data_IF_203169347969
#
_entry.id   IF_203169347969
#
_cell.length_a   1.000
_cell.length_b   1.000
_cell.length_c   1.000
_cell.angle_alpha   90.00
_cell.angle_beta   90.00
_cell.angle_gamma   90.00
#
_symmetry.space_group_name_H-M   'P 1'
#
loop_
_entity.id
_entity.type
_entity.pdbx_description
1 polymer ?
#
# COMPACT_ATOMS: atom_id res chain seq x y z
N UNK A 1 -3.94 -5.51 -13.07
CA UNK A 1 -3.56 -4.61 -12.36
C UNK A 1 -2.52 -3.60 -13.18
N UNK A 2 -3.63 -2.66 -13.74
CA UNK A 2 -2.73 -1.34 -14.46
C UNK A 2 -3.06 0.30 -13.84
N UNK A 3 -3.44 -0.01 -12.76
CA UNK A 3 -4.03 1.27 -11.60
C UNK A 3 -2.90 2.18 -12.15
N UNK A 4 -1.89 2.09 -11.25
CA UNK A 4 -0.42 3.13 -11.63
C UNK A 4 -0.15 2.98 -12.79
N UNK A 5 0.07 2.62 -14.06
CA UNK A 5 0.45 2.42 -15.11
C UNK A 5 -0.66 3.78 -15.93
N UNK A 6 -2.09 3.13 -15.36
CA UNK A 6 -3.21 4.51 -16.13
C UNK A 6 -3.11 5.76 -15.83
N UNK A 7 -2.95 5.64 -14.42
CA UNK A 7 -2.29 6.95 -13.63
C UNK A 7 -1.60 7.65 -13.79
N UNK A 8 -0.63 7.35 -14.87
CA UNK A 8 0.71 8.20 -15.52
C UNK A 8 0.74 8.10 -17.30
N UNK A 9 -0.31 7.44 -17.47
CA UNK A 9 -0.46 7.83 -19.15
C UNK A 9 -1.79 8.50 -19.27
N UNK A 10 -2.30 9.23 -18.85
CA UNK A 10 -3.53 9.70 -18.87
C UNK A 10 -4.94 9.51 -19.09
N UNK A 11 -5.30 7.83 -20.09
CA UNK A 11 -5.83 7.42 -20.49
C UNK A 11 -6.28 6.37 -19.83
N UNK A 12 -7.25 7.06 -19.03
CA UNK A 12 -8.62 6.30 -18.48
C UNK A 12 -9.91 6.70 -19.08
N UNK A 13 -10.15 5.71 -20.14
CA UNK A 13 -11.54 5.60 -20.69
C UNK A 13 -13.03 5.82 -20.42
N UNK A 14 -13.48 6.56 -20.76
CA UNK A 14 -15.08 6.59 -19.85
C UNK A 14 -15.55 4.99 -19.60
N UNK A 15 -15.07 4.03 -20.72
CA UNK A 15 -15.93 2.93 -20.09
C UNK A 15 -14.57 1.89 -19.12
N UNK A 16 -13.50 2.31 -19.09
CA UNK A 16 -12.68 1.85 -18.11
C UNK A 16 -13.18 2.11 -16.50
N UNK A 17 -13.43 3.56 -16.56
CA UNK A 17 -13.56 4.57 -15.52
C UNK A 17 -15.47 3.98 -14.87
N UNK A 18 -15.87 3.57 -15.53
CA UNK A 18 -17.62 3.02 -15.31
C UNK A 18 -17.39 1.77 -15.04
N UNK A 19 -16.52 0.70 -15.55
CA UNK A 19 -16.27 -0.63 -14.88
C UNK A 19 -15.34 -0.57 -13.72
N UNK A 20 -14.55 0.36 -13.50
CA UNK A 20 -14.09 0.53 -11.97
C UNK A 20 -14.81 0.84 -10.84
N UNK A 21 -15.64 2.07 -11.28
CA UNK A 21 -17.39 2.40 -10.79
C UNK A 21 -18.06 0.81 -10.13
N UNK A 22 -17.85 0.60 -11.30
CA UNK A 22 -18.87 -0.91 -10.65
C UNK A 22 -18.19 -1.89 -10.10
N UNK A 23 -17.14 -2.26 -10.42
CA UNK A 23 -16.46 -3.04 -9.43
C UNK A 23 -16.33 -2.88 -8.12
N UNK A 24 -16.07 -1.05 -7.79
CA UNK A 24 -15.79 -0.40 -6.63
C UNK A 24 -17.04 -1.06 -5.80
N UNK A 25 -18.41 -0.50 -6.52
CA UNK A 25 -19.77 -0.84 -6.12
C UNK A 25 -19.37 -2.02 -5.49
N UNK A 26 -19.72 -2.99 -6.52
CA UNK A 26 -19.70 -4.43 -5.97
C UNK A 26 -18.81 -5.14 -4.22
N UNK A 27 -17.47 -4.35 -4.77
CA UNK A 27 -17.03 -4.45 -3.35
C UNK A 27 -17.44 -4.40 -1.97
N UNK A 28 -17.68 -2.97 -2.27
CA UNK A 28 -18.75 -2.09 -1.33
C UNK A 28 -20.12 -3.07 -0.93
N UNK A 29 -21.14 -3.20 -1.74
CA UNK A 29 -22.39 -4.31 -1.18
C UNK A 29 -21.33 -5.61 -1.04
N UNK A 30 -20.30 -6.37 -1.31
CA UNK A 30 -19.81 -7.67 -0.78
C UNK A 30 -19.67 -7.28 0.78
N UNK A 31 -18.86 -6.03 0.78
CA UNK A 31 -18.37 -5.50 2.03
C UNK A 31 -19.19 -5.60 3.27
N UNK A 32 -20.91 -4.91 3.07
CA UNK A 32 -22.33 -4.97 3.89
C UNK A 32 -23.04 -6.16 4.36
N UNK A 33 -22.72 -6.97 3.08
CA UNK A 33 -22.66 -8.64 3.34
C UNK A 33 -22.14 -9.36 4.29
N UNK A 34 -20.87 -9.22 3.85
CA UNK A 34 -19.69 -9.87 5.52
C UNK A 34 -20.10 -9.10 7.06
N UNK A 35 -19.98 -7.92 6.55
CA UNK A 35 -20.39 -7.36 8.06
C UNK A 35 -21.81 -8.17 8.57
N UNK A 36 -22.65 -8.44 8.33
CA UNK A 36 -23.64 -9.17 9.07
C UNK A 36 -23.45 -10.76 9.24
N UNK A 37 -22.38 -11.31 8.84
CA UNK A 37 -21.75 -12.84 9.39
C UNK A 37 -20.51 -12.70 10.21
N UNK A 38 -20.06 -11.89 9.41
CA UNK A 38 -18.63 -11.66 10.49
C UNK A 38 -18.42 -9.94 10.96
N UNK A 39 -18.86 -9.81 11.81
CA UNK A 39 -18.91 -8.62 12.52
C UNK A 39 -17.35 -7.63 12.38
N UNK A 40 -17.58 -6.25 12.25
CA UNK A 40 -16.44 -5.77 12.40
C UNK A 40 -15.82 -5.83 13.70
N UNK A 41 -14.26 -6.06 13.29
CA UNK A 41 -13.12 -6.23 14.76
C UNK A 41 -12.39 -4.92 14.50
N UNK A 42 -11.39 -4.44 15.44
CA UNK A 42 -10.35 -3.91 15.51
C UNK A 42 -9.01 -3.78 15.23
N UNK A 43 -8.44 -4.13 13.73
CA UNK A 43 -7.40 -4.13 13.63
C UNK A 43 -6.61 -2.91 13.53
N UNK A 44 -5.09 -3.61 13.71
CA UNK A 44 -3.64 -2.87 13.77
C UNK A 44 -2.70 -3.60 12.60
N UNK A 45 -2.93 -2.47 11.71
CA UNK A 45 -1.93 -2.55 10.53
C UNK A 45 -0.70 -1.26 11.10
N UNK A 46 0.60 -1.93 10.96
CA UNK A 46 1.95 -1.19 10.97
C UNK A 46 2.61 -1.71 9.92
N UNK A 47 3.24 -0.27 9.65
CA UNK A 47 3.11 -0.18 7.74
C UNK A 47 5.41 0.00 8.07
N UNK A 48 6.10 -0.65 6.74
CA UNK A 48 7.89 -0.38 6.44
C UNK A 48 7.50 1.20 6.66
N UNK A 49 7.28 2.01 5.61
CA UNK A 49 7.42 3.17 5.53
C UNK A 49 6.22 4.04 5.11
N UNK A 50 6.47 5.31 5.11
CA UNK A 50 5.52 6.44 5.04
C UNK A 50 4.52 6.32 3.41
N UNK A 51 5.13 6.00 2.18
CA UNK A 51 4.35 5.54 1.04
C UNK A 51 3.45 4.41 1.08
N UNK A 52 3.56 3.88 1.52
CA UNK A 52 2.91 2.16 2.10
C UNK A 52 1.82 2.97 3.07
N UNK A 53 1.88 3.44 3.84
CA UNK A 53 0.98 4.28 4.55
C UNK A 53 -0.37 4.76 4.00
N UNK A 54 0.57 5.93 3.17
CA UNK A 54 -0.41 6.52 2.23
C UNK A 54 -0.96 6.03 1.50
N UNK A 55 -0.54 4.95 0.70
CA UNK A 55 -1.51 3.81 -0.44
C UNK A 55 -2.31 3.07 0.85
N UNK A 56 -2.33 2.45 1.76
CA UNK A 56 -3.26 2.14 2.34
C UNK A 56 -4.32 3.04 3.07
N UNK A 57 -3.98 4.37 3.34
CA UNK A 57 -4.88 5.43 3.89
C UNK A 57 -5.85 5.91 3.04
N UNK A 58 -5.77 5.34 1.55
CA UNK A 58 -6.30 5.92 0.75
C UNK A 58 -7.14 4.35 -0.27
N UNK A 59 -6.44 3.06 0.16
CA UNK A 59 -7.54 1.87 0.05
C UNK A 59 -8.29 1.70 1.11
N UNK A 60 -8.21 2.52 1.79
CA UNK A 60 -9.30 2.21 3.27
C UNK A 60 -10.34 3.00 3.21
N UNK A 61 -10.35 4.62 2.38
CA UNK A 61 -10.85 5.72 2.07
C UNK A 61 -11.64 4.93 0.76
N UNK A 62 -10.95 4.31 0.08
CA UNK A 62 -12.29 3.74 -1.22
C UNK A 62 -12.82 2.81 -0.95
N UNK A 63 -12.96 1.96 0.08
CA UNK A 63 -13.79 1.59 0.96
C UNK A 63 -14.69 1.99 1.29
N UNK A 64 -14.42 3.37 1.54
CA UNK A 64 -15.13 3.85 3.16
C UNK A 64 -15.26 3.63 4.43
N UNK A 65 -14.34 2.49 4.69
CA UNK A 65 -13.60 2.46 6.19
C UNK A 65 -12.64 4.04 6.69
N UNK A 66 -13.11 4.07 7.84
CA UNK A 66 -12.60 4.88 8.37
C UNK A 66 -11.23 4.53 9.53
N UNK A 67 -10.01 4.59 8.98
CA UNK A 67 -9.18 4.96 9.79
C UNK A 67 -8.70 5.85 10.58
N UNK A 68 -8.24 5.49 12.03
CA UNK A 68 -7.82 6.24 12.54
C UNK A 68 -6.35 5.84 13.42
N UNK A 69 -6.05 6.41 14.89
CA UNK A 69 -4.74 6.10 15.39
C UNK A 69 -4.76 6.28 17.29
N UNK A 70 -4.17 5.02 17.62
CA UNK A 70 -4.77 5.61 19.14
C UNK A 70 -3.29 6.66 19.58
N UNK A 71 -3.40 6.96 20.47
CA UNK A 71 -2.28 7.84 21.61
C UNK A 71 -0.97 7.11 21.36
N UNK A 72 -0.02 7.96 21.39
CA UNK A 72 1.44 7.14 21.52
C UNK A 72 1.54 5.84 20.24
N UNK A 73 1.31 5.91 19.01
CA UNK A 73 1.23 4.49 18.41
C UNK A 73 2.44 5.59 17.20
N UNK A 74 3.25 5.19 16.74
CA UNK A 74 4.11 5.51 15.78
C UNK A 74 2.94 5.78 14.43
N UNK A 75 4.05 6.76 13.97
CA UNK A 75 2.88 7.58 12.56
C UNK A 75 2.46 6.68 11.48
N UNK A 76 3.60 5.68 11.17
CA UNK A 76 3.21 4.05 10.51
C UNK A 76 2.19 3.27 10.81
N UNK A 77 1.36 3.63 11.69
CA UNK A 77 0.34 2.77 12.37
C UNK A 77 -0.97 3.21 11.95
N UNK A 78 -1.85 2.40 11.35
CA UNK A 78 -3.20 2.71 11.08
C UNK A 78 -4.08 1.44 11.74
N UNK A 79 -5.31 1.97 12.60
CA UNK A 79 -5.98 1.06 12.93
C UNK A 79 -7.41 1.29 12.21
N UNK A 80 -8.46 0.23 12.18
CA UNK A 80 -9.60 0.59 11.42
C UNK A 80 -10.25 -0.62 11.85
N UNK A 81 -11.64 0.03 11.91
CA UNK A 81 -12.78 -1.25 12.22
C UNK A 81 -12.94 -2.08 10.94
N UNK A 82 -12.91 -3.61 10.97
CA UNK A 82 -13.24 -4.43 9.67
C UNK A 82 -13.35 -5.79 10.17
N UNK A 83 -13.88 -6.18 8.85
CA UNK A 83 -14.26 -7.96 9.31
C UNK A 83 -13.22 -8.42 8.79
N UNK A 84 -12.75 -9.42 9.20
CA UNK A 84 -11.60 -10.35 8.92
C UNK A 84 -11.33 -10.94 7.93
N UNK A 85 -12.81 -11.65 7.26
CA UNK A 85 -12.53 -11.99 6.38
C UNK A 85 -12.52 -10.98 5.15
N UNK A 86 -12.79 -9.96 5.00
CA UNK A 86 -12.55 -8.87 4.05
C UNK A 86 -11.07 -8.74 4.40
N UNK A 87 -10.55 -8.69 5.60
CA UNK A 87 -8.65 -8.26 5.34
C UNK A 87 -8.07 -9.13 4.71
N UNK A 88 -8.35 -10.69 4.98
CA UNK A 88 -7.90 -11.58 4.42
C UNK A 88 -7.88 -11.39 2.83
N UNK A 89 -9.32 -11.56 2.13
CA UNK A 89 -9.60 -12.24 0.97
C UNK A 89 -9.51 -10.59 0.16
N UNK A 90 -9.76 -9.62 0.47
CA UNK A 90 -9.50 -8.39 -0.10
C UNK A 90 -8.46 -7.12 0.00
N UNK A 91 -8.55 -6.85 1.34
CA UNK A 91 -8.18 -5.20 1.79
C UNK A 91 -6.65 -5.66 1.49
N UNK A 92 -5.89 -6.94 2.51
CA UNK A 92 -4.80 -6.65 2.55
C UNK A 92 -3.85 -7.52 1.16
N UNK A 93 -4.48 -8.07 0.54
CA UNK A 93 -3.61 -8.90 -1.01
C UNK A 93 -3.91 -7.37 -1.78
N UNK A 94 -4.99 -6.71 -2.12
CA UNK A 94 -4.68 -5.83 -2.87
C UNK A 94 -4.04 -4.29 -2.20
N UNK A 95 -3.74 -4.34 -0.95
CA UNK A 95 -2.50 -3.38 -0.50
C UNK A 95 -0.94 -3.56 -1.09
N UNK A 96 -1.09 -4.46 -0.75
CA UNK A 96 0.15 -5.56 -1.39
C UNK A 96 0.88 -5.58 -2.65
N UNK A 97 -0.26 -5.69 -3.34
CA UNK A 97 -0.27 -5.48 -5.04
C UNK A 97 -0.13 -4.31 -5.27
N UNK A 98 -0.14 -3.28 -4.43
CA UNK A 98 -0.37 -1.87 -4.53
C UNK A 98 0.63 -1.44 -4.29
N UNK A 99 1.64 -1.72 -2.98
CA UNK A 99 2.45 -1.59 -2.57
C UNK A 99 3.74 -1.96 -3.29
N UNK A 100 3.58 -3.61 -3.77
CA UNK A 100 4.72 -3.78 -4.65
C UNK A 100 4.98 -3.19 -6.21
N UNK A 101 3.99 -2.06 -6.65
CA UNK A 101 4.24 -1.70 -7.80
C UNK A 101 4.61 -0.50 -7.29
N UNK A 102 4.12 0.36 -6.66
CA UNK A 102 4.69 1.70 -5.92
C UNK A 102 6.04 1.36 -5.35
N UNK A 103 6.75 0.38 -4.98
CA UNK A 103 7.94 0.41 -4.12
C UNK A 103 8.93 0.42 -5.76
N UNK A 104 8.37 -0.67 -6.65
CA UNK A 104 9.11 -0.70 -7.69
C UNK A 104 10.08 0.39 -8.66
N UNK A 105 8.42 1.19 -8.77
CA UNK A 105 8.38 2.23 -9.06
C UNK A 105 9.07 3.76 -8.77
N UNK A 106 8.99 3.57 -7.37
CA UNK A 106 9.99 4.77 -6.44
C UNK A 106 11.36 4.13 -6.80
N UNK A 107 11.55 2.88 -6.62
CA UNK A 107 13.08 2.55 -6.56
C UNK A 107 13.65 2.76 -7.96
N UNK A 108 13.57 2.49 -9.29
CA UNK A 108 13.27 3.36 -10.56
C UNK A 108 13.15 4.20 -10.78
N UNK A 109 12.78 5.22 -10.28
CA UNK A 109 12.89 6.91 -9.93
C UNK A 109 13.84 7.38 -8.95
N UNK A 110 14.18 6.66 -8.30
CA UNK A 110 15.60 6.73 -7.02
C UNK A 110 16.90 6.56 -7.41
N UNK A 111 17.36 5.85 -8.04
CA UNK A 111 17.92 5.00 -9.07
C UNK A 111 18.51 6.20 -10.22
N UNK A 112 17.59 6.18 -11.30
CA UNK A 112 17.43 7.25 -12.39
C UNK A 112 18.55 8.62 -11.84
N UNK A 113 17.92 9.49 -10.35
CA UNK A 113 18.22 10.37 -9.83
C UNK A 113 19.23 9.87 -9.14
N UNK A 114 19.91 8.92 -8.51
CA UNK A 114 21.26 9.00 -7.80
C UNK A 114 22.09 8.84 -8.85
N UNK A 115 21.97 7.88 -10.02
CA UNK A 115 23.15 8.24 -11.36
C UNK A 115 23.34 9.28 -11.86
N UNK A 116 22.26 9.94 -12.01
CA UNK A 116 22.58 11.51 -12.88
C UNK A 116 22.61 12.57 -11.89
N UNK A 117 22.31 12.93 -10.87
CA UNK A 117 22.73 13.85 -10.05
C UNK A 117 23.60 13.70 -9.08
N UNK A 118 23.85 12.56 -8.46
CA UNK A 118 24.96 12.49 -7.06
C UNK A 118 26.38 11.59 -7.67
N UNK A 119 25.88 10.86 -8.33
CA UNK A 119 27.19 9.73 -8.92
C UNK A 119 26.78 8.49 -9.57
N UNK A 120 27.17 7.88 -10.82
CA UNK A 120 26.65 7.00 -11.70
C UNK A 120 27.00 5.48 -10.85
N UNK A 121 28.25 5.60 -10.21
CA UNK A 121 28.49 4.34 -9.10
C UNK A 121 27.25 4.18 -8.09
N UNK A 122 26.50 3.64 -8.66
CA UNK A 122 24.94 3.20 -7.27
C UNK A 122 25.56 2.01 -6.96
N UNK A 123 26.36 1.19 -6.94
CA UNK A 123 26.76 -0.79 -6.48
C UNK A 123 26.35 -0.59 -5.16
N UNK A 124 25.82 -1.53 -4.13
CA UNK A 124 26.21 -1.41 -3.25
C UNK A 124 27.44 -1.93 -2.37
N UNK A 125 27.76 -1.51 -1.05
CA UNK A 125 28.78 -1.09 -0.52
C UNK A 125 29.43 -2.87 -0.37
N UNK A 126 30.32 -3.17 -0.47
CA UNK A 126 31.14 -4.61 0.29
C UNK A 126 30.93 -4.94 1.20
N UNK A 127 30.66 -6.11 1.43
CA UNK A 127 30.09 -6.59 2.65
C UNK A 127 31.78 -7.07 3.45
N UNK A 128 32.23 -6.39 3.99
CA UNK A 128 33.31 -6.97 5.20
C UNK A 128 33.13 -7.20 6.35
N UNK A 129 33.98 -8.29 6.89
CA UNK A 129 33.28 -9.44 8.52
C UNK A 129 34.12 -8.15 9.00
N UNK A 130 33.67 -7.87 10.67
CA UNK A 130 33.95 -7.05 11.49
C UNK A 130 35.16 -7.66 12.28
N UNK A 131 36.50 -6.67 11.84
CA UNK A 131 37.81 -7.37 12.35
C UNK A 131 37.68 -6.84 14.07
N UNK A 132 37.34 -7.96 14.52
CA UNK A 132 37.43 -8.73 16.02
C UNK A 132 39.07 -7.76 16.46
N UNK A 133 39.18 -6.84 17.37
CA UNK A 133 39.99 -6.37 18.05
C UNK A 133 39.80 -7.62 19.39
N UNK A 134 40.89 -8.55 19.39
CA UNK A 134 41.29 -9.08 20.28
C UNK A 134 42.37 -8.26 21.20
N UNK A 135 41.71 -8.00 22.25
CA UNK A 135 42.22 -7.60 23.69
C UNK A 135 43.45 -8.18 24.46
#
# INVERSE_FOLDING_TARGET
>A
MKLIEALHSGATTPGEKQAAENALQKIKDRLDQIKKVDPPVEYKFSMQNIWSRRIFLALLRRYDLKPYRRFRQRYTTVMVMVSKTFVEETLWPQFLALDKELTAHLNEIADKIIRRAVFDDSSEAEEVQAIGFEE
#
